data_IF_887888964816
#
_entry.id   IF_887888964816
#
_cell.length_a   1.000
_cell.length_b   1.000
_cell.length_c   1.000
_cell.angle_alpha   90.00
_cell.angle_beta   90.00
_cell.angle_gamma   90.00
#
_symmetry.space_group_name_H-M   'P 1'
#
loop_
_entity.id
_entity.type
_entity.pdbx_description
1 polymer ?
#
# COMPACT_ATOMS: atom_id res chain seq x y z
N UNK A 1 75.31 21.97 15.32
CA UNK A 1 74.34 20.59 14.77
C UNK A 1 73.36 21.05 14.51
N UNK A 2 73.17 19.82 13.38
CA UNK A 2 72.09 20.05 12.60
C UNK A 2 70.33 19.56 12.83
N UNK A 3 69.42 20.41 13.70
CA UNK A 3 68.24 19.47 14.08
C UNK A 3 67.60 19.29 12.45
N UNK A 4 67.37 17.45 12.67
CA UNK A 4 66.46 16.71 11.62
C UNK A 4 64.95 17.64 11.99
N UNK A 5 64.17 18.15 10.72
CA UNK A 5 63.14 18.06 10.48
C UNK A 5 62.42 16.37 10.58
N UNK A 6 61.49 16.13 11.30
CA UNK A 6 60.71 14.82 10.73
C UNK A 6 59.48 15.23 10.76
N UNK A 7 58.69 14.94 9.07
CA UNK A 7 57.57 15.40 9.31
C UNK A 7 56.68 14.34 9.67
N UNK A 8 55.70 14.69 10.39
CA UNK A 8 54.74 13.68 11.21
C UNK A 8 53.55 13.87 10.09
N UNK A 9 53.60 12.66 9.21
CA UNK A 9 52.51 12.27 8.44
C UNK A 9 51.20 11.86 8.94
N UNK A 10 50.20 13.03 9.34
CA UNK A 10 49.28 12.83 9.84
C UNK A 10 48.22 11.91 8.64
N UNK A 11 48.25 10.77 9.19
CA UNK A 11 47.11 9.98 8.53
C UNK A 11 45.40 10.63 9.18
N UNK A 12 45.10 11.04 8.15
CA UNK A 12 43.61 10.99 8.10
C UNK A 12 42.62 9.80 8.23
N UNK A 13 41.93 9.07 8.75
CA UNK A 13 41.24 8.07 9.37
C UNK A 13 40.32 8.79 8.25
N UNK A 14 39.85 8.70 7.78
CA UNK A 14 38.46 8.66 6.35
C UNK A 14 38.09 7.58 7.17
N UNK A 15 36.83 7.89 8.65
CA UNK A 15 35.98 7.03 9.24
C UNK A 15 35.10 7.11 7.83
N UNK A 16 34.76 5.84 7.28
CA UNK A 16 33.31 5.81 6.28
C UNK A 16 32.29 5.79 7.23
N UNK A 17 31.63 7.25 7.34
CA UNK A 17 30.34 6.90 8.21
C UNK A 17 29.44 6.17 6.89
N UNK A 18 29.15 4.70 7.22
CA UNK A 18 27.86 3.54 7.25
C UNK A 18 26.93 4.52 7.58
N UNK A 19 26.09 5.20 6.59
CA UNK A 19 25.07 6.10 6.36
C UNK A 19 24.18 4.56 6.64
N UNK A 20 23.77 4.05 7.69
CA UNK A 20 22.78 2.54 7.55
C UNK A 20 21.71 3.32 7.08
N UNK A 21 21.00 2.57 5.52
CA UNK A 21 20.31 3.25 4.89
C UNK A 21 18.96 1.81 5.55
N UNK A 22 18.79 2.23 7.02
CA UNK A 22 18.22 0.89 7.30
C UNK A 22 16.39 1.73 7.27
N UNK A 23 15.81 0.71 6.67
CA UNK A 23 13.97 0.85 6.99
C UNK A 23 13.60 0.66 8.22
N UNK A 24 14.82 -0.27 8.83
CA UNK A 24 14.23 -0.89 10.68
C UNK A 24 13.45 0.12 11.14
N UNK A 25 13.51 1.25 11.03
CA UNK A 25 12.90 2.66 12.16
C UNK A 25 11.48 2.56 11.72
N UNK A 26 11.02 2.04 10.11
CA UNK A 26 9.88 1.96 10.04
C UNK A 26 8.78 1.03 10.58
N UNK A 27 7.50 1.11 10.91
CA UNK A 27 6.80 0.19 11.03
C UNK A 27 5.85 -0.85 9.69
N UNK A 28 6.38 -1.86 8.89
CA UNK A 28 6.06 -2.28 7.96
C UNK A 28 4.62 -3.20 7.80
N UNK A 29 4.19 -3.51 8.89
CA UNK A 29 2.39 -3.99 9.32
C UNK A 29 2.15 -3.14 9.34
N UNK A 30 1.99 -1.63 9.35
CA UNK A 30 0.76 -0.73 9.08
C UNK A 30 1.59 0.45 8.48
N UNK A 31 0.17 0.61 7.99
CA UNK A 31 0.05 1.41 6.92
C UNK A 31 -0.26 3.10 7.75
N UNK A 32 0.17 4.32 7.38
CA UNK A 32 -0.91 5.02 7.98
C UNK A 32 -1.14 6.07 6.09
N UNK A 33 -2.21 6.52 6.38
CA UNK A 33 -2.64 7.44 5.12
C UNK A 33 -2.53 8.81 6.01
N UNK A 34 -2.30 10.07 5.64
CA UNK A 34 -2.39 11.47 5.90
C UNK A 34 -2.59 12.53 4.69
N UNK A 35 -3.55 13.24 4.59
CA UNK A 35 -4.38 14.22 3.80
C UNK A 35 -3.38 15.51 4.33
N UNK A 36 -2.98 16.50 3.85
CA UNK A 36 -2.60 17.96 4.15
C UNK A 36 -1.78 18.59 3.29
N UNK A 37 -1.24 19.91 3.41
CA UNK A 37 -0.48 20.57 2.72
C UNK A 37 1.19 20.26 2.86
N UNK A 38 1.66 20.71 1.77
CA UNK A 38 3.57 21.07 2.26
C UNK A 38 3.74 22.17 2.56
N UNK A 39 4.42 22.19 3.87
CA UNK A 39 4.91 23.23 4.40
C UNK A 39 6.28 23.63 4.51
N UNK A 40 6.91 22.43 4.19
CA UNK A 40 8.65 22.41 3.25
C UNK A 40 8.99 21.39 2.33
N UNK A 41 9.35 21.54 1.52
CA UNK A 41 10.17 20.73 0.75
C UNK A 41 11.35 21.00 0.43
N UNK A 42 11.91 19.65 0.45
CA UNK A 42 13.45 19.30 0.12
C UNK A 42 13.71 18.05 -0.68
N UNK A 43 14.11 18.25 -1.92
CA UNK A 43 14.30 17.32 -2.67
C UNK A 43 16.08 16.97 -2.46
N UNK A 44 16.40 15.78 -2.11
CA UNK A 44 18.01 15.58 -1.57
C UNK A 44 18.51 14.55 -0.98
N UNK A 45 20.11 14.85 -0.85
CA UNK A 45 20.12 12.97 0.14
C UNK A 45 20.61 13.54 1.23
N UNK A 46 20.69 12.54 2.34
CA UNK A 46 20.68 11.33 1.83
C UNK A 46 18.73 10.60 1.92
N UNK A 47 17.72 11.60 2.03
CA UNK A 47 16.65 11.40 1.34
C UNK A 47 15.82 12.64 1.33
N UNK A 48 15.01 12.69 0.72
CA UNK A 48 14.24 13.99 0.38
C UNK A 48 12.99 13.48 1.55
N UNK A 49 12.81 14.72 1.79
CA UNK A 49 11.81 15.20 2.90
C UNK A 49 10.98 16.53 2.92
N UNK A 50 9.69 16.32 3.07
CA UNK A 50 8.80 16.96 3.58
C UNK A 50 8.00 17.12 4.12
N UNK A 51 7.80 18.77 4.78
CA UNK A 51 7.07 18.65 6.07
C UNK A 51 5.15 18.91 5.08
N UNK A 52 4.35 18.32 6.00
CA UNK A 52 2.84 18.27 5.59
C UNK A 52 1.79 18.69 6.68
N UNK A 53 1.21 19.67 6.37
CA UNK A 53 0.64 20.17 7.79
C UNK A 53 -0.79 19.53 7.55
N UNK A 54 -1.45 18.98 8.70
CA UNK A 54 -2.20 17.72 8.91
C UNK A 54 -3.15 18.53 9.89
N UNK A 55 -4.63 18.83 9.24
CA UNK A 55 -5.50 19.03 10.09
C UNK A 55 -6.44 17.96 10.72
N UNK A 56 -6.52 18.42 11.69
CA UNK A 56 -7.09 17.84 13.10
C UNK A 56 -8.89 18.32 12.70
N UNK A 57 -9.84 17.10 13.14
CA UNK A 57 -11.21 17.69 13.23
C UNK A 57 -11.21 18.95 14.29
N UNK A 58 -10.41 19.22 15.48
CA UNK A 58 -10.65 20.27 16.40
C UNK A 58 -10.24 21.44 15.94
N UNK A 59 -9.53 21.42 14.22
CA UNK A 59 -9.26 22.55 13.79
C UNK A 59 -7.99 23.01 14.44
N UNK A 60 -7.24 22.16 14.98
CA UNK A 60 -5.36 22.26 14.97
C UNK A 60 -4.82 21.48 13.97
N UNK A 61 -3.33 21.85 13.62
CA UNK A 61 -2.77 21.38 12.31
C UNK A 61 -1.49 21.03 12.99
N UNK A 62 -1.30 19.30 12.84
CA UNK A 62 0.03 18.61 13.32
C UNK A 62 1.02 18.29 11.79
N UNK A 63 2.28 19.28 12.11
CA UNK A 63 3.46 18.45 10.62
C UNK A 63 3.89 17.44 11.34
N UNK A 64 3.67 16.97 9.75
CA UNK A 64 4.29 15.20 9.39
C UNK A 64 5.57 15.60 8.54
N UNK A 65 6.76 14.64 9.04
CA UNK A 65 7.45 14.57 7.97
C UNK A 65 7.07 13.13 6.96
N UNK A 66 7.21 13.38 5.83
CA UNK A 66 7.50 12.62 5.15
C UNK A 66 8.94 12.45 4.56
N UNK A 67 9.31 10.81 4.55
CA UNK A 67 10.32 10.39 3.99
C UNK A 67 10.22 9.86 3.06
N UNK A 68 10.97 10.50 1.72
CA UNK A 68 10.92 9.61 0.71
C UNK A 68 12.79 8.92 0.34
N UNK A 69 12.40 8.13 -0.95
CA UNK A 69 14.06 8.01 -1.80
C UNK A 69 15.05 8.77 -2.00
N UNK A 70 16.14 8.62 -2.12
CA UNK A 70 17.08 9.37 -2.07
C UNK A 70 17.39 9.66 -3.36
N UNK A 71 17.42 10.99 -4.34
CA UNK A 71 17.21 11.36 -5.88
C UNK A 71 17.61 10.05 -6.44
N UNK A 72 19.19 9.50 -5.98
CA UNK A 72 19.59 8.33 -7.07
C UNK A 72 18.43 7.54 -7.18
N UNK A 73 17.96 6.94 -6.31
CA UNK A 73 16.88 5.52 -5.99
C UNK A 73 15.80 5.92 -6.63
N UNK A 74 15.13 7.18 -6.50
CA UNK A 74 14.23 7.63 -7.00
C UNK A 74 14.08 7.77 -8.22
N UNK A 75 15.11 8.11 -8.90
CA UNK A 75 15.15 8.49 -10.63
C UNK A 75 15.36 6.72 -11.06
N UNK A 76 16.09 5.97 -10.34
CA UNK A 76 15.96 4.67 -10.56
C UNK A 76 14.52 3.79 -11.05
N UNK A 77 13.90 4.34 -9.63
CA UNK A 77 12.88 3.54 -9.69
C UNK A 77 11.59 4.42 -10.43
N UNK A 78 11.91 5.55 -11.10
CA UNK A 78 10.75 6.22 -12.30
C UNK A 78 10.07 6.81 -11.57
N UNK A 79 10.31 7.54 -10.57
CA UNK A 79 9.21 8.69 -9.74
C UNK A 79 10.16 9.61 -9.15
N UNK A 80 11.19 10.07 -9.87
CA UNK A 80 12.31 11.43 -9.01
C UNK A 80 11.18 12.60 -9.66
N UNK A 81 10.90 12.45 -10.64
CA UNK A 81 10.03 13.81 -11.08
C UNK A 81 8.92 14.01 -10.32
N UNK A 82 7.99 13.21 -9.87
CA UNK A 82 7.05 13.46 -9.11
C UNK A 82 7.46 14.05 -7.48
N UNK A 83 8.08 13.67 -6.88
CA UNK A 83 8.93 13.77 -5.69
C UNK A 83 9.63 15.67 -5.87
N UNK A 84 10.56 15.55 -6.75
CA UNK A 84 11.19 16.64 -6.86
C UNK A 84 9.56 17.60 -7.75
N UNK A 85 9.22 17.60 -7.95
CA UNK A 85 7.53 18.80 -8.64
C UNK A 85 6.93 19.19 -6.80
N UNK A 86 7.01 18.43 -6.07
CA UNK A 86 6.44 18.49 -4.70
C UNK A 86 7.33 20.07 -4.26
N UNK A 87 6.20 21.44 -4.17
CA UNK A 87 6.25 22.59 -3.62
C UNK A 87 5.53 22.60 -2.34
N UNK A 88 5.88 23.72 -1.31
CA UNK A 88 5.25 24.41 -0.37
C UNK A 88 3.63 24.89 -0.79
N UNK A 89 2.63 24.92 -0.33
CA UNK A 89 1.30 25.20 -1.03
C UNK A 89 0.36 23.68 -1.67
N UNK A 90 1.14 22.94 -2.11
CA UNK A 90 0.52 21.36 -2.59
C UNK A 90 -0.12 20.52 -1.83
N UNK A 91 -1.52 20.19 -2.07
CA UNK A 91 -2.08 19.69 -1.43
C UNK A 91 -1.68 17.95 -1.69
N UNK A 92 -1.62 17.08 -0.89
CA UNK A 92 -1.21 15.78 -1.41
C UNK A 92 -2.05 14.95 -0.16
N UNK A 93 -2.58 13.62 -0.93
CA UNK A 93 -2.14 12.74 0.12
C UNK A 93 -1.61 11.70 0.41
N UNK A 94 -1.10 11.39 1.51
CA UNK A 94 0.30 10.23 1.84
C UNK A 94 -0.43 8.97 2.16
N UNK A 95 0.23 7.26 1.49
CA UNK A 95 0.32 6.58 2.18
C UNK A 95 1.39 6.16 2.26
N UNK A 96 1.96 5.34 3.60
CA UNK A 96 3.35 5.11 3.89
C UNK A 96 3.41 4.29 5.02
N UNK A 97 4.18 3.88 6.01
CA UNK A 97 5.16 3.21 6.99
C UNK A 97 5.32 4.17 8.11
N UNK A 98 4.54 3.88 9.19
CA UNK A 98 5.13 5.09 10.36
C UNK A 98 6.29 4.76 10.80
N UNK A 99 7.00 5.82 11.22
CA UNK A 99 8.19 5.69 11.73
C UNK A 99 8.09 5.13 13.58
N UNK A 100 8.51 4.15 14.00
CA UNK A 100 8.45 3.12 15.16
C UNK A 100 8.60 4.00 16.27
N UNK A 101 9.01 5.06 16.06
CA UNK A 101 9.48 6.19 17.45
C UNK A 101 9.74 7.74 17.35
N UNK A 102 8.96 7.93 15.75
CA UNK A 102 8.91 9.56 15.60
C UNK A 102 7.48 9.94 15.09
N UNK A 103 6.29 9.69 16.15
CA UNK A 103 4.88 9.93 16.55
C UNK A 103 4.22 10.28 14.99
N UNK A 104 4.98 11.64 14.24
CA UNK A 104 4.54 12.26 12.78
C UNK A 104 5.48 11.96 11.86
N UNK A 105 6.54 10.85 11.57
CA UNK A 105 7.31 10.65 10.17
C UNK A 105 7.05 9.33 9.81
N UNK A 106 6.53 9.77 8.48
CA UNK A 106 6.05 8.38 7.43
C UNK A 106 7.29 8.19 6.80
N UNK A 107 7.34 6.87 6.22
CA UNK A 107 8.48 6.38 4.58
C UNK A 107 7.21 6.60 3.80
N UNK A 108 6.95 6.91 2.91
CA UNK A 108 5.94 7.65 1.69
C UNK A 108 6.31 6.13 0.65
N UNK A 109 4.82 5.42 0.47
CA UNK A 109 4.86 4.26 -0.34
C UNK A 109 3.81 4.85 -1.29
N UNK A 110 2.69 5.90 -1.22
CA UNK A 110 2.05 6.17 -2.48
C UNK A 110 2.10 7.70 -2.21
N UNK A 111 2.10 8.61 -3.19
CA UNK A 111 1.10 9.86 -3.23
C UNK A 111 0.27 9.79 -3.77
N UNK A 112 -0.71 10.72 -3.77
CA UNK A 112 -2.00 11.03 -4.58
C UNK A 112 -2.23 12.50 -4.51
N UNK A 113 -1.93 13.00 -5.94
CA UNK A 113 -2.67 14.34 -6.07
C UNK A 113 -3.96 14.15 -6.08
N UNK A 114 -4.49 15.59 -6.56
CA UNK A 114 -6.04 16.42 -6.11
C UNK A 114 -6.72 15.36 -7.28
N UNK A 115 -5.52 15.46 -8.69
CA UNK A 115 -6.39 15.59 -10.33
C UNK A 115 -6.24 14.16 -10.06
N UNK A 116 -6.32 13.07 -9.45
CA UNK A 116 -6.18 11.29 -9.06
C UNK A 116 -5.37 11.00 -9.35
N UNK A 117 -4.11 11.36 -9.91
CA UNK A 117 -3.17 10.69 -10.35
C UNK A 117 -2.38 10.30 -9.31
N UNK A 118 -1.55 8.93 -9.30
CA UNK A 118 -1.66 8.02 -8.14
C UNK A 118 0.31 7.91 -8.23
N UNK A 119 1.43 8.23 -7.78
CA UNK A 119 2.66 7.64 -7.78
C UNK A 119 2.87 6.77 -6.85
N UNK A 120 3.18 5.53 -7.55
CA UNK A 120 4.40 4.39 -6.92
C UNK A 120 5.67 4.99 -6.24
N UNK A 121 5.97 5.47 -5.24
CA UNK A 121 6.83 5.63 -4.58
C UNK A 121 7.80 4.21 -4.17
N UNK A 122 7.51 3.42 -4.47
CA UNK A 122 8.42 2.07 -4.19
C UNK A 122 7.57 0.77 -4.59
N UNK A 123 7.65 0.22 -5.56
CA UNK A 123 7.10 -1.20 -6.06
C UNK A 123 8.23 -2.49 -5.16
N UNK A 124 7.58 -3.36 -4.61
CA UNK A 124 8.72 -4.41 -4.04
C UNK A 124 9.32 -3.92 -2.51
N UNK A 125 8.67 -5.47 -2.19
CA UNK A 125 9.42 -5.62 -0.81
C UNK A 125 10.02 -4.94 0.23
N UNK A 126 10.00 -3.64 0.06
CA UNK A 126 11.07 -3.15 0.88
C UNK A 126 10.43 -3.07 2.65
N UNK A 127 9.06 -2.96 2.35
CA UNK A 127 8.11 -2.62 3.53
C UNK A 127 6.36 -3.42 3.51
N UNK A 128 6.55 -4.19 3.32
CA UNK A 128 5.19 -4.56 2.95
C UNK A 128 4.34 -5.54 4.02
N UNK A 129 3.20 -5.26 4.39
CA UNK A 129 1.88 -5.76 5.40
C UNK A 129 2.58 -7.44 5.00
N UNK A 130 1.91 -8.28 6.43
CA UNK A 130 2.19 -9.66 6.14
C UNK A 130 1.20 -9.85 5.30
N UNK A 131 -0.14 -9.76 5.02
CA UNK A 131 -0.84 -9.79 4.29
C UNK A 131 -0.72 -9.80 2.58
N UNK A 132 0.22 -8.72 2.14
CA UNK A 132 0.50 -8.84 0.94
C UNK A 132 1.61 -9.44 0.97
N UNK A 133 2.63 -9.72 1.74
CA UNK A 133 4.05 -10.78 1.42
C UNK A 133 3.28 -12.26 1.36
N UNK A 134 2.43 -12.45 2.63
CA UNK A 134 1.95 -13.70 1.85
C UNK A 134 1.10 -13.85 0.89
N UNK A 135 0.33 -12.88 0.44
CA UNK A 135 -0.96 -13.15 -0.87
C UNK A 135 0.79 -13.32 -2.42
N UNK A 136 1.45 -12.16 -2.25
CA UNK A 136 2.52 -12.20 -3.76
C UNK A 136 3.56 -13.87 -3.21
N UNK A 137 3.87 -14.14 -2.37
CA UNK A 137 4.55 -15.57 -2.12
C UNK A 137 3.42 -16.42 -2.76
N UNK A 138 2.45 -16.79 -2.16
CA UNK A 138 1.36 -17.67 -3.05
C UNK A 138 0.63 -17.46 -4.46
N UNK A 139 0.75 -16.61 -4.91
CA UNK A 139 0.77 -16.11 -6.60
C UNK A 139 2.16 -16.48 -7.26
N UNK A 140 2.88 -16.09 -6.43
CA UNK A 140 4.17 -16.74 -7.59
C UNK A 140 4.45 -18.72 -6.78
N UNK A 141 4.33 -19.08 -6.14
CA UNK A 141 3.88 -20.68 -5.59
C UNK A 141 2.46 -21.06 -5.55
N UNK A 142 1.79 -21.16 -6.59
CA UNK A 142 0.48 -21.74 -6.37
C UNK A 142 0.13 -22.84 -5.61
N UNK A 143 1.19 -23.83 -5.63
CA UNK A 143 1.22 -25.06 -5.17
C UNK A 143 1.21 -25.37 -3.45
N UNK A 144 1.41 -24.03 -2.96
CA UNK A 144 1.71 -23.47 -1.75
C UNK A 144 -0.14 -23.37 -0.92
N UNK A 145 -0.98 -23.01 -2.15
CA UNK A 145 -2.32 -22.65 -1.24
C UNK A 145 -2.75 -23.72 -1.19
N UNK A 146 -3.71 -23.96 -0.13
CA UNK A 146 -4.64 -24.71 0.40
C UNK A 146 -5.13 -25.65 -0.84
N UNK A 147 -6.05 -26.76 -0.95
CA UNK A 147 -6.52 -27.51 -1.61
C UNK A 147 -8.05 -26.91 -2.03
N UNK A 148 -8.71 -27.01 -0.44
CA UNK A 148 -10.48 -26.14 -0.58
C UNK A 148 -10.09 -25.28 -1.29
N UNK A 149 -9.13 -24.09 -1.44
CA UNK A 149 -9.17 -22.72 -2.43
C UNK A 149 -9.11 -23.65 -3.71
N UNK A 150 -7.94 -24.48 -3.92
CA UNK A 150 -7.28 -24.32 -5.44
C UNK A 150 -8.51 -25.27 -5.90
N UNK A 151 -9.13 -26.08 -5.57
CA UNK A 151 -9.70 -27.45 -5.84
C UNK A 151 -11.73 -26.92 -6.18
N UNK A 152 -11.92 -25.60 -5.81
CA UNK A 152 -13.16 -24.93 -5.82
C UNK A 152 -14.07 -25.20 -6.83
N UNK A 153 -15.24 -25.42 -6.80
CA UNK A 153 -15.93 -25.05 -7.94
C UNK A 153 -16.55 -24.11 -8.42
N UNK A 154 -15.69 -23.82 -9.33
CA UNK A 154 -16.03 -22.25 -10.23
C UNK A 154 -16.92 -22.55 -10.91
N UNK A 155 -17.49 -23.20 -11.30
CA UNK A 155 -19.20 -23.29 -12.16
C UNK A 155 -20.25 -23.35 -11.42
N UNK A 156 -20.37 -22.82 -10.25
CA UNK A 156 -21.20 -22.60 -9.30
C UNK A 156 -21.78 -21.19 -9.22
N UNK A 157 -22.86 -20.90 -9.09
CA UNK A 157 -23.21 -19.17 -9.06
C UNK A 157 -22.18 -18.57 -7.85
N UNK A 158 -21.93 -17.14 -8.30
CA UNK A 158 -20.77 -16.91 -7.63
C UNK A 158 -21.10 -16.39 -5.91
N UNK A 159 -22.46 -15.87 -6.00
CA UNK A 159 -23.10 -16.12 -4.49
C UNK A 159 -22.91 -17.25 -3.65
N UNK A 160 -22.63 -18.51 -4.10
CA UNK A 160 -22.67 -19.99 -3.64
C UNK A 160 -21.21 -19.71 -3.38
N UNK A 161 -20.17 -19.58 -4.03
CA UNK A 161 -19.03 -19.46 -4.00
C UNK A 161 -18.49 -18.84 -2.86
N UNK A 162 -19.12 -17.41 -2.76
CA UNK A 162 -18.84 -16.15 -1.39
C UNK A 162 -18.83 -17.47 -0.44
N UNK A 163 -20.18 -18.01 -0.07
CA UNK A 163 -20.28 -18.45 1.13
C UNK A 163 -19.19 -19.57 1.31
N UNK A 164 -19.04 -20.14 0.29
CA UNK A 164 -17.81 -20.96 0.80
C UNK A 164 -16.62 -20.35 1.03
N UNK A 165 -16.14 -19.47 0.00
CA UNK A 165 -14.77 -18.38 0.48
C UNK A 165 -14.71 -18.09 1.62
N UNK A 166 -16.20 -17.07 2.54
CA UNK A 166 -16.35 -16.96 3.89
C UNK A 166 -16.17 -17.90 4.85
N UNK A 167 -16.45 -19.44 4.81
CA UNK A 167 -16.74 -20.40 5.52
C UNK A 167 -14.93 -20.82 5.68
N UNK A 168 -14.44 -20.79 4.44
CA UNK A 168 -12.87 -21.31 4.28
C UNK A 168 -12.15 -20.02 5.20
N UNK A 169 -12.40 -18.83 5.41
CA UNK A 169 -12.59 -18.15 6.06
C UNK A 169 -10.64 -17.29 5.79
N UNK A 170 -10.14 -17.91 4.54
CA UNK A 170 -8.22 -17.06 4.14
C UNK A 170 -8.66 -16.54 2.96
N UNK A 171 -9.15 -15.35 3.08
CA UNK A 171 -9.01 -14.44 1.85
C UNK A 171 -7.71 -13.94 1.47
N UNK A 172 -6.35 -13.84 2.24
CA UNK A 172 -5.58 -13.87 1.24
C UNK A 172 -4.64 -15.03 0.57
N UNK A 173 -5.29 -16.30 1.10
CA UNK A 173 -4.83 -17.48 -0.14
C UNK A 173 -6.09 -17.24 -1.14
N UNK A 174 -7.39 -17.10 -0.91
CA UNK A 174 -8.07 -16.66 -2.20
C UNK A 174 -8.44 -15.82 -2.82
N UNK A 175 -7.74 -14.21 -2.74
CA UNK A 175 -7.47 -13.33 -3.35
C UNK A 175 -5.75 -13.92 -4.28
N UNK A 176 -4.85 -14.46 -3.57
CA UNK A 176 -3.74 -15.21 -4.61
C UNK A 176 -4.21 -16.05 -5.93
N UNK A 177 -5.06 -16.77 -4.94
CA UNK A 177 -5.46 -17.81 -5.69
C UNK A 177 -6.40 -17.18 -7.35
N UNK A 178 -6.87 -16.25 -7.13
CA UNK A 178 -7.75 -15.64 -7.88
C UNK A 178 -6.70 -14.73 -8.83
N UNK A 179 -5.62 -14.26 -8.17
CA UNK A 179 -5.00 -13.38 -9.36
C UNK A 179 -3.41 -14.54 -9.85
N UNK A 180 -3.30 -15.64 -9.39
CA UNK A 180 -2.46 -16.30 -10.04
C UNK A 180 -3.56 -17.04 -11.53
N UNK A 181 -4.83 -17.40 -11.23
CA UNK A 181 -5.45 -18.00 -12.26
C UNK A 181 -6.29 -16.87 -13.35
N UNK A 182 -5.51 -15.27 -13.15
CA UNK A 182 -6.05 -14.65 -14.02
C UNK A 182 -7.36 -14.41 -13.91
N UNK A 183 -8.33 -14.04 -13.00
CA UNK A 183 -9.20 -13.66 -12.48
C UNK A 183 -9.58 -13.01 -11.25
N UNK A 184 -8.83 -11.89 -10.97
CA UNK A 184 -8.85 -11.42 -9.52
C UNK A 184 -10.45 -10.16 -9.93
N UNK A 185 -11.27 -10.37 -8.93
CA UNK A 185 -12.44 -8.84 -9.15
C UNK A 185 -12.54 -9.04 -7.33
N UNK A 186 -12.84 -7.91 -7.26
CA UNK A 186 -13.17 -7.14 -6.17
C UNK A 186 -14.75 -7.21 -5.79
N UNK A 187 -15.56 -7.94 -4.71
CA UNK A 187 -16.28 -8.16 -4.10
C UNK A 187 -16.82 -6.84 -3.61
N UNK A 188 -17.96 -6.60 -4.78
CA UNK A 188 -19.53 -5.73 -4.31
C UNK A 188 -20.83 -5.99 -3.93
N UNK A 189 -21.50 -5.56 -2.84
CA UNK A 189 -22.72 -6.27 -2.37
C UNK A 189 -23.40 -4.89 -2.82
N UNK A 190 -24.62 -5.41 -3.46
CA UNK A 190 -25.71 -4.76 -3.44
C UNK A 190 -26.96 -4.59 -2.37
N UNK A 191 -27.54 -3.81 -1.72
CA UNK A 191 -28.33 -3.48 -1.21
C UNK A 191 -29.79 -2.66 -1.44
N UNK A 192 -30.57 -2.60 -1.63
CA UNK A 192 -31.82 -1.62 -1.48
C UNK A 192 -30.72 -0.18 -2.93
N UNK A 193 -30.82 -1.45 -3.87
CA UNK A 193 -30.01 -0.16 -5.09
C UNK A 193 -28.65 0.50 -5.29
N UNK A 194 -27.98 0.14 -4.18
CA UNK A 194 -26.42 0.81 -3.56
C UNK A 194 -25.68 -0.48 -3.53
N UNK A 195 -24.58 -0.35 -4.23
CA UNK A 195 -23.56 -0.97 -4.51
C UNK A 195 -22.08 -0.78 -3.37
N UNK A 196 -21.76 -1.47 -2.31
CA UNK A 196 -21.30 -1.55 -1.46
C UNK A 196 -19.65 -2.39 -1.19
N UNK A 197 -18.56 -1.81 -1.55
CA UNK A 197 -17.11 -2.19 -1.80
C UNK A 197 -16.65 -1.97 -0.75
N UNK A 198 -16.88 -3.02 0.14
CA UNK A 198 -16.11 -2.62 1.40
C UNK A 198 -14.47 -2.89 1.71
N UNK A 199 -13.73 -2.42 2.79
CA UNK A 199 -12.70 -2.19 2.45
C UNK A 199 -11.36 -1.97 1.43
N UNK A 200 -11.97 -1.62 0.57
CA UNK A 200 -11.49 -0.69 -0.26
C UNK A 200 -11.18 0.88 0.17
N UNK A 201 -9.65 1.25 0.15
CA UNK A 201 -9.13 2.49 0.36
C UNK A 201 -10.25 3.69 -0.71
N UNK A 202 -10.19 4.59 -0.67
CA UNK A 202 -10.99 5.25 -1.19
C UNK A 202 -10.25 6.09 -2.71
N UNK A 203 -8.78 6.07 -2.44
CA UNK A 203 -7.52 5.92 -3.57
C UNK A 203 -7.52 5.04 -4.76
N UNK A 204 -7.69 3.98 -4.07
CA UNK A 204 -7.88 2.87 -5.11
C UNK A 204 -9.22 2.00 -5.47
N UNK A 205 -10.42 3.61 -5.39
CA UNK A 205 -11.54 3.03 -5.94
C UNK A 205 -11.76 3.37 -7.37
N UNK A 206 -10.90 3.25 -8.25
CA UNK A 206 -10.89 3.56 -9.67
C UNK A 206 -10.95 1.49 -10.45
N UNK A 207 -10.65 0.86 -9.10
CA UNK A 207 -10.53 -0.34 -9.49
C UNK A 207 -12.19 -0.97 -9.23
N UNK A 208 -13.19 0.22 -8.50
CA UNK A 208 -14.53 -0.50 -8.10
C UNK A 208 -15.40 -0.35 -9.13
N UNK A 209 -14.63 0.83 -10.29
CA UNK A 209 -15.16 1.18 -11.27
C UNK A 209 -15.23 0.59 -12.93
N UNK A 210 -14.15 -0.17 -13.07
CA UNK A 210 -13.64 -1.09 -13.81
C UNK A 210 -14.18 -2.44 -14.02
N UNK A 211 -15.07 -2.97 -14.67
CA UNK A 211 -16.37 -4.10 -14.74
C UNK A 211 -15.62 -5.25 -14.89
N UNK A 212 -14.32 -5.52 -15.57
CA UNK A 212 -13.71 -6.78 -15.73
C UNK A 212 -12.83 -6.85 -14.26
N UNK A 213 -12.70 -5.93 -13.19
CA UNK A 213 -12.01 -5.93 -12.42
C UNK A 213 -13.04 -6.57 -10.75
N UNK A 214 -14.23 -6.31 -11.00
CA UNK A 214 -15.37 -6.37 -10.18
C UNK A 214 -16.44 -7.41 -9.96
N UNK A 215 -17.25 -8.13 -9.21
CA UNK A 215 -18.17 -8.97 -9.55
C UNK A 215 -19.42 -8.26 -8.42
N UNK A 216 -20.42 -8.21 -8.69
CA UNK A 216 -21.87 -7.70 -7.72
C UNK A 216 -22.34 -8.80 -7.18
N UNK A 217 -22.72 -9.13 -5.85
CA UNK A 217 -24.31 -9.87 -5.25
C UNK A 217 -25.01 -8.79 -5.50
N UNK A 218 -25.86 -8.97 -5.36
CA UNK A 218 -27.62 -8.59 -5.18
C UNK A 218 -28.06 -9.20 -3.91
N UNK A 219 -27.90 -8.72 -2.73
CA UNK A 219 -28.82 -9.38 -1.76
C UNK A 219 -30.88 -9.91 -1.78
N UNK A 220 -30.85 -9.35 -2.84
CA UNK A 220 -32.12 -9.05 -3.69
C UNK A 220 -32.61 -10.58 -3.78
N UNK A 221 -31.49 -11.78 -4.73
CA UNK A 221 -31.39 -12.31 -5.23
C UNK A 221 -30.91 -13.39 -4.35
N UNK A 222 -30.24 -13.09 -3.07
CA UNK A 222 -29.69 -14.24 -1.68
C UNK A 222 -31.29 -15.33 -1.27
N UNK A 223 -30.78 -16.53 -1.34
CA UNK A 223 -31.74 -16.64 -0.26
C UNK A 223 -31.42 -16.63 1.43
N UNK A 224 -32.68 -16.73 2.09
CA UNK A 224 -32.22 -16.27 3.60
C UNK A 224 -30.66 -16.92 4.47
N UNK A 225 -30.44 -18.34 4.20
CA UNK A 225 -29.18 -18.64 5.02
C UNK A 225 -27.95 -17.93 4.19
N UNK A 226 -27.93 -17.35 3.12
CA UNK A 226 -26.85 -16.67 2.07
C UNK A 226 -26.89 -15.24 2.90
N UNK A 227 -28.44 -15.05 2.72
CA UNK A 227 -28.18 -13.53 3.38
C UNK A 227 -27.70 -13.40 5.25
N UNK A 228 -27.98 -14.32 6.09
CA UNK A 228 -27.10 -14.35 7.10
C UNK A 228 -25.72 -14.28 7.42
N UNK A 229 -25.03 -14.88 5.78
CA UNK A 229 -23.31 -14.88 6.05
C UNK A 229 -22.94 -13.57 5.03
N UNK A 230 -23.95 -13.30 3.83
CA UNK A 230 -23.21 -12.12 3.24
C UNK A 230 -24.12 -10.74 3.17
N UNK A 231 -23.03 -10.06 3.55
CA UNK A 231 -23.48 -8.91 4.07
C UNK A 231 -22.19 -7.62 3.48
N UNK A 232 -23.30 -6.24 3.27
CA UNK A 232 -22.62 -5.18 2.76
C UNK A 232 -20.87 -4.70 3.53
N UNK A 233 -21.05 -5.14 4.93
CA UNK A 233 -20.00 -4.82 5.66
C UNK A 233 -19.46 -6.05 6.40
N UNK A 234 -19.56 -7.37 5.52
CA UNK A 234 -19.03 -8.46 6.14
C UNK A 234 -17.45 -8.33 6.57
N UNK A 235 -16.47 -8.59 7.42
CA UNK A 235 -15.16 -8.55 7.81
C UNK A 235 -14.42 -9.08 6.31
N UNK A 236 -14.39 -10.62 6.22
CA UNK A 236 -14.12 -11.75 4.98
C UNK A 236 -14.10 -10.57 3.44
N UNK A 237 -15.31 -9.88 3.05
CA UNK A 237 -15.23 -9.21 1.52
C UNK A 237 -14.63 -8.20 2.13
N UNK A 238 -14.07 -7.10 3.53
CA UNK A 238 -13.75 -5.83 3.87
C UNK A 238 -12.14 -5.98 3.37
N UNK A 239 -11.77 -7.27 4.37
CA UNK A 239 -10.33 -8.02 4.49
C UNK A 239 -9.66 -8.63 2.87
N UNK A 240 -10.38 -9.24 2.19
CA UNK A 240 -10.16 -9.71 0.49
C UNK A 240 -9.82 -8.70 -0.23
N UNK A 241 -11.45 -7.15 -0.51
CA UNK A 241 -11.02 -6.47 -1.01
C UNK A 241 -9.75 -5.46 -0.85
N UNK A 242 -9.33 -5.46 0.60
CA UNK A 242 -8.32 -4.46 1.22
C UNK A 242 -7.25 -5.04 0.47
N UNK A 243 -6.87 -6.53 0.46
CA UNK A 243 -5.92 -6.68 0.18
C UNK A 243 -5.56 -6.98 -1.06
N UNK A 244 -6.37 -7.73 -1.83
CA UNK A 244 -6.68 -7.62 -3.21
C UNK A 244 -6.13 -6.47 -4.13
N UNK A 245 -6.82 -4.86 -3.44
CA UNK A 245 -6.76 -3.58 -4.47
C UNK A 245 -5.13 -3.36 -3.73
N UNK A 246 -5.07 -3.13 -2.54
CA UNK A 246 -3.36 -2.69 -2.41
C UNK A 246 -2.42 -3.85 -2.92
N UNK A 247 -2.68 -5.01 -3.22
CA UNK A 247 -1.19 -5.96 -3.70
C UNK A 247 -1.56 -5.32 -5.07
N UNK A 248 -2.77 -5.16 -6.06
CA UNK A 248 -2.56 -4.44 -7.14
C UNK A 248 -1.82 -3.07 -7.53
N UNK A 249 -2.31 -2.24 -6.48
CA UNK A 249 -1.80 -1.24 -6.53
C UNK A 249 -0.09 -1.30 -6.31
N UNK A 250 0.16 -2.04 -5.38
CA UNK A 250 1.84 -2.13 -5.48
C UNK A 250 2.29 -2.74 -6.10
N UNK A 251 2.11 -3.96 -7.27
CA UNK A 251 2.84 -4.90 -7.89
C UNK A 251 2.24 -4.16 -9.33
N UNK A 252 1.74 -3.64 -9.60
CA UNK A 252 0.92 -3.55 -11.26
C UNK A 252 0.52 -2.18 -11.40
N UNK A 253 0.46 -0.95 -10.45
CA UNK A 253 0.01 0.19 -10.89
C UNK A 253 -1.42 -0.05 -11.39
N UNK A 254 -1.84 -0.36 -11.01
CA UNK A 254 -3.57 -0.53 -11.58
C UNK A 254 -4.25 0.51 -11.94
N UNK A 255 -4.00 1.53 -11.31
CA UNK A 255 -4.92 2.78 -11.21
C UNK A 255 -4.51 3.51 -12.20
N UNK A 256 -3.50 3.53 -12.85
CA UNK A 256 -2.90 3.91 -14.26
C UNK A 256 -3.26 4.17 -15.43
#
# INVERSE_FOLDING_TARGET
MRLAFVPVMGVFFAATANAHHSVLHYDGKTEVRISGVISKARYGFPHSKYQIEVRNDDGSSISWTLTTEDPRDARRLGFAEAIKALRPGDEIAVIGWPHKFNNYELRGHQLHYPDGRVVMLRRGNYIWPKDILRLDKLYYSPSDIPASIRDSDTSRPFDEQLVEWIDEGDHVARAAWESAQQRPRLIGIRDQGEVTFSGIDELLSCHTERPDFRVVVDLADLDGAQREIIQPNSTYVSEYNRVLSRWWEQEHESCD
#
